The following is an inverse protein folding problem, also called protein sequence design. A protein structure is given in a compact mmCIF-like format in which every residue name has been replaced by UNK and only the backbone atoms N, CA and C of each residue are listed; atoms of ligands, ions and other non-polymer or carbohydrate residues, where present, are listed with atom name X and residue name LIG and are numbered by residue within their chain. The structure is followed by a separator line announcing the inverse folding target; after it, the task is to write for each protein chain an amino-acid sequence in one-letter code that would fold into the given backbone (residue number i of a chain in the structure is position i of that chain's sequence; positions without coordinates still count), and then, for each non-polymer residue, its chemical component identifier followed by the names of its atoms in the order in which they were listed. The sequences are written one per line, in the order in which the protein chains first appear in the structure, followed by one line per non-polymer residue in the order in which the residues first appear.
data_IF_355532819136
#
_entry.id   IF_355532819136
#
_cell.length_a   1.000
_cell.length_b   1.000
_cell.length_c   1.000
_cell.angle_alpha   90.00
_cell.angle_beta   90.00
_cell.angle_gamma   90.00
#
_symmetry.space_group_name_H-M   'P 1'
#
loop_
_entity.id
_entity.type
_entity.pdbx_description
1 polymer ?
#
# COMPACT_ATOMS: atom_id res chain seq x y z
N UNK A 1 48.58 33.41 30.68
CA UNK A 1 48.67 32.65 29.65
C UNK A 1 49.14 31.52 29.93
N UNK A 2 50.64 31.14 30.25
CA UNK A 2 51.31 29.93 29.62
C UNK A 2 50.10 29.21 31.12
N UNK A 3 49.66 28.91 31.79
CA UNK A 3 49.05 28.06 32.57
C UNK A 3 47.68 27.68 32.32
N UNK A 4 47.27 28.64 31.04
CA UNK A 4 45.55 28.23 30.24
C UNK A 4 45.94 27.01 29.00
N UNK A 5 47.22 27.24 28.62
CA UNK A 5 47.59 26.34 27.36
C UNK A 5 48.19 25.43 27.61
N UNK A 6 48.72 25.08 28.80
CA UNK A 6 49.14 23.89 30.03
C UNK A 6 47.91 22.97 30.24
N UNK A 7 46.74 23.78 30.52
CA UNK A 7 45.90 23.04 31.26
C UNK A 7 44.37 22.04 30.35
N UNK A 8 44.60 23.51 28.97
CA UNK A 8 43.59 22.43 28.09
C UNK A 8 44.94 22.28 26.63
N UNK A 9 45.22 21.24 26.31
CA UNK A 9 46.07 21.10 25.19
C UNK A 9 45.45 21.02 24.02
N UNK A 10 45.52 21.62 23.14
CA UNK A 10 44.91 22.39 21.32
C UNK A 10 45.26 20.97 20.70
N UNK A 11 46.20 19.93 21.15
CA UNK A 11 45.84 18.96 20.48
C UNK A 11 44.46 17.94 20.57
N UNK A 12 43.84 18.12 21.87
CA UNK A 12 42.61 17.48 22.56
C UNK A 12 41.26 17.97 21.58
N UNK A 13 40.93 18.96 21.31
CA UNK A 13 40.06 19.70 21.04
C UNK A 13 40.32 19.26 19.16
N UNK A 14 41.56 19.29 18.69
CA UNK A 14 41.91 18.82 17.15
C UNK A 14 41.70 17.19 17.17
N UNK A 15 42.33 16.35 17.98
CA UNK A 15 41.85 15.01 17.66
C UNK A 15 40.12 14.98 17.92
N UNK A 16 39.68 15.29 19.20
CA UNK A 16 38.08 15.39 18.53
C UNK A 16 37.62 15.79 17.29
N UNK A 17 37.73 17.03 16.25
CA UNK A 17 37.53 17.40 15.58
C UNK A 17 37.69 16.36 14.29
N UNK A 18 38.69 15.62 14.13
CA UNK A 18 39.48 14.57 13.48
C UNK A 18 38.35 13.43 13.66
N UNK A 19 38.24 12.86 15.00
CA UNK A 19 37.48 11.64 14.89
C UNK A 19 35.84 11.71 14.72
N UNK A 20 35.29 12.95 14.76
CA UNK A 20 33.96 12.96 14.80
C UNK A 20 34.05 13.56 13.35
N UNK A 21 34.61 14.04 12.27
CA UNK A 21 35.05 13.99 10.64
C UNK A 21 34.72 12.58 9.90
N UNK A 22 35.50 11.70 10.76
CA UNK A 22 36.00 10.44 9.96
C UNK A 22 34.66 9.86 10.27
N UNK A 23 33.75 9.81 11.72
CA UNK A 23 32.79 9.18 11.91
C UNK A 23 31.45 9.54 11.03
N UNK A 24 31.94 10.94 10.35
CA UNK A 24 30.82 11.24 9.74
C UNK A 24 30.61 10.78 8.36
N UNK A 25 32.26 10.89 7.86
CA UNK A 25 32.19 10.17 6.49
C UNK A 25 31.85 8.70 6.17
N UNK A 26 31.99 7.97 7.52
CA UNK A 26 31.50 6.67 7.78
C UNK A 26 30.48 6.40 7.81
N UNK A 27 29.47 7.61 8.51
CA UNK A 27 27.75 6.83 8.54
C UNK A 27 27.14 7.85 7.10
N UNK A 28 27.92 8.41 6.26
CA UNK A 28 27.70 8.86 5.29
C UNK A 28 27.58 7.42 4.26
N UNK A 29 28.70 6.90 4.28
CA UNK A 29 28.56 5.66 3.53
C UNK A 29 27.90 4.67 4.12
N UNK A 30 27.10 4.70 4.79
CA UNK A 30 25.53 3.74 4.99
C UNK A 30 24.46 4.91 4.99
N UNK A 31 24.74 5.79 4.03
CA UNK A 31 23.43 6.17 3.92
C UNK A 31 23.10 7.37 4.99
N UNK A 32 23.11 7.42 6.18
CA UNK A 32 23.18 8.18 7.03
C UNK A 32 23.76 9.50 7.11
N UNK A 33 23.22 10.36 6.73
CA UNK A 33 23.55 11.97 6.57
C UNK A 33 23.46 12.85 7.73
N UNK A 34 24.64 13.06 8.40
CA UNK A 34 24.59 14.21 9.69
C UNK A 34 24.75 15.52 9.46
N UNK A 35 23.37 16.48 9.90
CA UNK A 35 23.61 17.68 9.55
C UNK A 35 24.41 18.86 10.93
N UNK A 36 24.82 18.16 12.11
CA UNK A 36 24.97 18.66 13.36
C UNK A 36 26.06 17.33 14.16
N UNK A 37 27.70 17.81 13.40
CA UNK A 37 28.66 16.86 13.74
C UNK A 37 28.91 16.89 15.49
N UNK A 38 28.32 17.47 15.96
CA UNK A 38 28.42 17.91 17.55
C UNK A 38 27.82 16.60 18.15
N UNK A 39 26.69 16.30 17.40
CA UNK A 39 25.65 15.26 18.06
C UNK A 39 26.09 13.88 17.97
N UNK A 40 27.10 13.70 16.97
CA UNK A 40 28.10 12.12 17.22
C UNK A 40 28.44 12.10 17.82
N UNK A 41 28.92 12.64 18.48
CA UNK A 41 29.81 12.48 19.69
C UNK A 41 28.62 11.92 20.89
N UNK A 42 27.93 12.86 21.30
CA UNK A 42 26.57 13.08 21.69
C UNK A 42 25.59 11.35 21.82
N UNK A 43 25.57 11.09 20.51
CA UNK A 43 24.42 9.72 20.49
C UNK A 43 25.04 8.49 21.03
N UNK A 44 26.61 8.43 21.51
CA UNK A 44 27.44 7.36 22.58
C UNK A 44 26.99 7.30 23.63
N UNK A 45 26.08 8.56 23.83
CA UNK A 45 25.82 8.69 25.81
C UNK A 45 24.71 8.68 26.22
N UNK A 46 23.69 7.41 25.00
CA UNK A 46 22.40 7.36 25.11
C UNK A 46 21.74 6.45 25.87
N UNK A 47 20.87 6.48 27.05
CA UNK A 47 20.79 5.41 27.56
C UNK A 47 19.18 4.77 27.04
N UNK A 48 18.63 5.85 26.33
CA UNK A 48 16.90 5.36 25.96
C UNK A 48 16.54 5.69 24.57
N UNK A 49 16.34 5.28 23.80
CA UNK A 49 15.36 5.89 22.59
C UNK A 49 14.18 5.74 22.46
N UNK A 50 13.68 6.95 21.95
CA UNK A 50 12.05 6.84 21.94
C UNK A 50 12.07 6.96 20.14
N UNK A 51 10.77 5.79 19.91
CA UNK A 51 10.57 5.70 18.73
C UNK A 51 9.25 6.26 18.25
N UNK A 52 9.08 7.14 17.49
CA UNK A 52 7.57 7.70 16.82
C UNK A 52 7.00 5.96 16.07
N UNK A 53 5.47 5.90 16.17
CA UNK A 53 5.14 4.61 15.51
C UNK A 53 5.12 4.79 13.79
N UNK A 54 4.16 5.75 13.55
CA UNK A 54 3.71 6.20 12.49
C UNK A 54 4.65 6.63 11.31
N UNK A 55 5.69 5.88 10.22
CA UNK A 55 6.55 6.66 9.62
C UNK A 55 8.02 6.35 10.00
N UNK A 56 8.20 5.82 11.24
CA UNK A 56 8.97 4.98 11.85
C UNK A 56 9.03 3.35 12.15
N UNK A 57 8.48 3.37 12.49
CA UNK A 57 8.25 1.64 13.27
C UNK A 57 7.56 0.87 12.34
N UNK A 58 6.48 1.28 11.60
CA UNK A 58 5.54 1.37 10.67
C UNK A 58 5.59 2.03 9.47
N UNK A 59 5.30 1.24 8.36
CA UNK A 59 5.17 2.54 6.93
C UNK A 59 3.92 3.09 7.38
N UNK A 60 4.03 4.28 6.18
CA UNK A 60 3.18 5.11 6.00
C UNK A 60 1.90 4.76 5.37
N UNK A 61 0.82 3.98 5.44
CA UNK A 61 -0.18 3.83 5.10
C UNK A 61 -1.17 2.76 5.32
N UNK A 62 -1.57 1.79 4.73
CA UNK A 62 -2.57 0.48 5.24
C UNK A 62 -2.17 -0.71 4.18
N UNK A 63 -1.79 -1.92 4.50
CA UNK A 63 -1.57 -3.10 3.67
C UNK A 63 -3.26 -3.93 4.45
N UNK A 64 -3.08 -4.82 3.76
CA UNK A 64 -4.14 -6.18 3.98
C UNK A 64 -3.68 -7.05 4.42
N UNK A 65 -3.32 -7.26 5.80
CA UNK A 65 -2.45 -8.35 6.22
C UNK A 65 -3.48 -9.63 6.11
N UNK A 66 -4.66 -9.87 6.04
CA UNK A 66 -5.18 -11.15 5.74
C UNK A 66 -6.99 -10.75 5.94
N UNK A 67 -7.40 -11.95 5.37
CA UNK A 67 -9.11 -12.16 5.83
C UNK A 67 -9.14 -13.52 7.20
N UNK A 68 -9.46 -13.23 7.90
CA UNK A 68 -10.69 -14.15 8.88
C UNK A 68 -12.11 -14.51 8.76
N UNK A 69 -12.73 -15.17 8.27
CA UNK A 69 -13.75 -15.50 7.51
C UNK A 69 -14.58 -16.18 8.61
N UNK A 70 -16.22 -15.88 8.93
CA UNK A 70 -17.17 -16.26 9.59
C UNK A 70 -17.46 -17.86 9.46
N UNK A 71 -17.76 -18.47 10.46
CA UNK A 71 -17.74 -20.21 9.95
C UNK A 71 -19.57 -20.25 10.73
N UNK A 72 -20.28 -19.13 11.21
CA UNK A 72 -21.79 -19.04 12.03
C UNK A 72 -21.37 -17.69 12.70
N UNK A 73 -22.62 -17.89 13.82
CA UNK A 73 -23.08 -16.73 14.82
C UNK A 73 -21.63 -17.04 16.16
N UNK A 74 -20.95 -15.75 16.36
CA UNK A 74 -19.80 -15.73 17.07
C UNK A 74 -18.75 -16.76 16.77
N UNK A 75 -18.38 -17.35 15.85
CA UNK A 75 -17.39 -18.24 15.16
C UNK A 75 -16.30 -17.62 13.95
N UNK A 76 -15.11 -17.38 14.59
CA UNK A 76 -14.18 -17.12 13.32
C UNK A 76 -13.51 -18.23 12.79
N UNK A 77 -13.11 -18.20 11.41
CA UNK A 77 -11.89 -19.15 11.41
C UNK A 77 -11.16 -18.76 11.16
N UNK A 78 -9.92 -19.76 10.22
CA UNK A 78 -8.85 -19.55 10.11
C UNK A 78 -7.72 -18.34 9.50
N UNK A 79 -7.41 -17.35 9.91
CA UNK A 79 -6.88 -16.21 9.12
C UNK A 79 -6.02 -16.99 8.01
N UNK A 80 -6.06 -15.86 7.01
CA UNK A 80 -5.94 -16.07 5.70
C UNK A 80 -5.05 -14.90 5.05
N UNK A 81 -4.25 -15.23 5.23
CA UNK A 81 -2.66 -13.99 4.83
C UNK A 81 -3.19 -13.55 3.28
N UNK A 82 -2.73 -14.80 2.59
CA UNK A 82 -3.15 -14.35 0.83
C UNK A 82 -4.59 -14.22 0.51
N UNK A 83 -4.49 -12.87 -0.06
CA UNK A 83 -5.99 -13.34 -0.72
C UNK A 83 -5.99 -13.80 -1.83
N UNK A 84 -5.39 -14.28 -2.68
CA UNK A 84 -5.29 -15.15 -3.29
C UNK A 84 -5.89 -16.20 -3.38
N UNK A 85 -5.85 -16.80 -1.93
CA UNK A 85 -6.80 -18.36 -1.51
C UNK A 85 -8.26 -17.95 -1.01
N UNK A 86 -8.63 -16.66 -0.59
CA UNK A 86 -10.22 -16.33 -0.61
C UNK A 86 -11.28 -16.96 -1.16
N UNK A 87 -11.70 -17.35 -1.47
CA UNK A 87 -13.43 -17.91 -2.07
C UNK A 87 -13.49 -17.07 -3.08
N UNK A 88 -13.85 -17.26 -4.37
CA UNK A 88 -14.01 -16.29 -5.63
C UNK A 88 -15.24 -15.16 -4.94
N UNK A 89 -15.95 -15.08 -4.32
CA UNK A 89 -17.15 -14.73 -3.73
C UNK A 89 -16.65 -13.51 -3.04
N UNK A 90 -15.56 -13.61 -1.94
CA UNK A 90 -14.95 -12.76 -1.09
C UNK A 90 -14.03 -11.32 -2.28
N UNK A 91 -13.57 -12.08 -3.19
CA UNK A 91 -12.65 -11.44 -3.91
C UNK A 91 -13.42 -10.66 -4.86
N UNK A 92 -14.42 -11.14 -5.57
CA UNK A 92 -15.43 -10.45 -6.12
C UNK A 92 -16.33 -9.31 -5.30
N UNK A 93 -16.54 -9.79 -4.14
CA UNK A 93 -16.82 -8.12 -3.01
C UNK A 93 -16.16 -7.22 -2.86
N UNK A 94 -14.43 -7.53 -2.86
CA UNK A 94 -13.60 -6.62 -2.87
C UNK A 94 -13.37 -5.65 -4.38
N UNK A 95 -13.90 -6.46 -5.12
CA UNK A 95 -13.91 -5.66 -6.59
C UNK A 95 -15.37 -5.13 -6.92
N UNK A 96 -16.02 -5.04 -5.97
CA UNK A 96 -17.30 -5.00 -6.81
C UNK A 96 -18.43 -3.43 -5.51
N UNK A 97 -17.65 -3.98 -4.01
CA UNK A 97 -18.72 -3.08 -2.58
C UNK A 97 -17.57 -2.15 -2.63
N UNK A 98 -17.30 -1.21 -3.65
CA UNK A 98 -16.26 0.03 -2.69
C UNK A 98 -16.71 1.27 -3.35
N UNK A 99 -16.18 2.73 -2.78
CA UNK A 99 -16.61 4.21 -3.72
C UNK A 99 -15.54 4.13 -4.61
N UNK A 100 -14.23 2.79 -4.58
CA UNK A 100 -13.64 3.91 -5.62
C UNK A 100 -13.68 4.23 -7.36
N UNK A 101 -12.99 5.46 -7.68
CA UNK A 101 -13.14 5.89 -9.28
C UNK A 101 -12.04 5.78 -9.88
N UNK A 102 -11.68 5.32 -11.36
CA UNK A 102 -10.84 5.97 -12.15
C UNK A 102 -10.45 7.14 -12.54
N UNK A 103 -9.31 7.91 -12.08
CA UNK A 103 -9.12 9.09 -12.69
C UNK A 103 -8.16 8.74 -13.85
N UNK A 104 -8.07 9.34 -14.88
CA UNK A 104 -7.08 9.01 -16.00
C UNK A 104 -6.78 7.31 -15.34
N UNK A 105 -5.66 7.00 -15.68
CA UNK A 105 -5.01 5.84 -15.36
C UNK A 105 -4.99 4.84 -13.85
N UNK A 106 -5.29 5.96 -12.47
CA UNK A 106 -5.10 5.69 -11.78
C UNK A 106 -5.97 5.85 -10.80
N UNK A 107 -6.47 4.62 -9.76
CA UNK A 107 -7.73 4.06 -9.03
C UNK A 107 -7.46 5.35 -7.80
N UNK A 108 -8.77 6.19 -7.81
CA UNK A 108 -8.73 7.21 -6.51
C UNK A 108 -10.21 6.78 -5.35
N UNK A 109 -9.95 6.89 -4.46
CA UNK A 109 -10.44 7.02 -3.09
C UNK A 109 -10.31 6.74 -1.88
N UNK A 110 -11.27 6.02 -0.94
CA UNK A 110 -10.20 5.65 0.42
C UNK A 110 -8.87 4.95 0.35
N UNK A 111 -8.19 5.04 0.84
CA UNK A 111 -7.09 3.93 1.23
C UNK A 111 -6.98 2.32 1.44
N UNK A 112 -8.58 2.27 1.99
CA UNK A 112 -8.65 1.04 2.56
C UNK A 112 -9.58 0.36 1.09
N UNK A 113 -10.18 1.14 0.62
CA UNK A 113 -11.17 0.21 -0.30
C UNK A 113 -10.37 0.12 -1.57
N UNK A 114 -8.69 1.13 -1.60
CA UNK A 114 -8.00 0.73 -2.97
C UNK A 114 -7.15 -0.57 -2.65
N UNK A 115 -7.04 -0.79 -1.09
CA UNK A 115 -6.22 -2.18 -0.82
C UNK A 115 -7.02 -3.22 -0.65
N UNK A 116 -8.19 -3.20 -0.49
CA UNK A 116 -8.89 -4.13 -0.70
C UNK A 116 -9.37 -4.44 -2.47
N UNK A 117 -9.40 -3.68 -3.20
CA UNK A 117 -9.67 -3.49 -4.62
C UNK A 117 -7.89 -4.54 -5.08
N UNK A 118 -7.01 -4.03 -5.17
CA UNK A 118 -5.85 -4.38 -5.27
C UNK A 118 -5.54 -5.95 -4.83
N UNK A 119 -5.95 -6.10 -3.67
CA UNK A 119 -6.17 -7.60 -3.30
C UNK A 119 -7.00 -8.84 -3.63
N UNK A 120 -8.22 -7.70 -4.26
CA UNK A 120 -9.35 -8.58 -5.22
C UNK A 120 -8.02 -9.48 -6.88
N UNK A 121 -7.08 -8.93 -7.22
CA UNK A 121 -6.93 -9.59 -8.14
C UNK A 121 -7.69 -8.92 -9.57
N UNK A 122 -8.57 -8.02 -9.62
CA UNK A 122 -9.38 -7.36 -10.34
C UNK A 122 -8.70 -5.79 -11.07
N UNK A 123 -9.09 -5.45 -12.24
CA UNK A 123 -8.77 -4.40 -12.51
C UNK A 123 -9.61 -3.72 -13.12
N UNK A 124 -9.72 -2.22 -12.94
CA UNK A 124 -10.78 -1.23 -13.09
C UNK A 124 -10.30 -0.72 -14.64
N UNK A 125 -11.03 -0.53 -15.80
CA UNK A 125 -11.28 0.28 -16.55
C UNK A 125 -12.22 1.20 -17.12
N UNK A 126 -12.12 2.12 -17.30
CA UNK A 126 -13.41 2.90 -18.25
C UNK A 126 -13.17 2.03 -19.59
N UNK A 127 -14.29 1.64 -19.87
CA UNK A 127 -14.95 1.68 -21.25
C UNK A 127 -15.48 2.93 -21.70
N UNK A 128 -14.70 3.43 -22.91
CA UNK A 128 -14.85 4.46 -23.75
C UNK A 128 -16.60 4.04 -24.76
N UNK A 129 -16.75 2.65 -25.21
CA UNK A 129 -18.12 2.22 -25.74
C UNK A 129 -18.47 1.08 -24.63
N UNK A 130 -19.68 1.05 -25.09
CA UNK A 130 -20.99 0.20 -24.01
C UNK A 130 -20.10 -0.97 -24.90
N UNK A 131 -19.41 -2.24 -23.78
CA UNK A 131 -19.65 -3.69 -24.51
C UNK A 131 -20.79 -3.98 -24.84
N UNK A 132 -20.68 -4.81 -26.28
CA UNK A 132 -21.72 -5.10 -27.11
C UNK A 132 -22.62 -5.94 -26.56
N UNK A 133 -22.37 -6.49 -25.35
CA UNK A 133 -22.64 -7.74 -24.48
C UNK A 133 -24.26 -6.87 -23.51
N UNK A 134 -23.56 -5.67 -23.07
CA UNK A 134 -24.69 -4.45 -22.44
C UNK A 134 -25.75 -4.41 -23.53
N UNK A 135 -24.99 -4.14 -24.81
CA UNK A 135 -26.22 -3.41 -25.98
C UNK A 135 -27.16 -4.85 -26.50
N UNK A 136 -26.55 -5.87 -26.17
CA UNK A 136 -27.28 -7.25 -26.30
C UNK A 136 -28.53 -7.25 -25.36
N UNK A 137 -28.33 -7.00 -23.80
CA UNK A 137 -28.96 -7.40 -22.90
C UNK A 137 -30.00 -6.02 -22.88
N UNK A 138 -29.43 -4.92 -22.70
CA UNK A 138 -30.22 -3.74 -23.34
C UNK A 138 -31.63 -4.11 -24.56
N UNK A 139 -31.23 -5.19 -25.27
CA UNK A 139 -32.06 -5.10 -26.39
C UNK A 139 -32.57 -6.07 -26.31
N UNK A 140 -32.86 -7.03 -25.11
CA UNK A 140 -33.22 -8.30 -24.56
C UNK A 140 -34.67 -7.19 -23.43
N UNK A 141 -34.38 -6.43 -23.12
CA UNK A 141 -34.88 -5.80 -21.45
C UNK A 141 -36.53 -5.38 -21.98
N UNK A 142 -37.15 -6.10 -22.84
CA UNK A 142 -38.92 -5.44 -22.43
C UNK A 142 -39.43 -6.98 -21.56
N UNK A 143 -39.50 -6.21 -20.21
CA UNK A 143 -39.99 -6.33 -18.87
C UNK A 143 -39.33 -7.12 -17.90
N UNK A 144 -38.72 -5.88 -17.02
CA UNK A 144 -38.78 -6.12 -15.63
C UNK A 144 -38.02 -5.01 -14.98
N UNK A 145 -37.81 -4.21 -14.06
CA UNK A 145 -36.65 -3.41 -13.68
C UNK A 145 -36.45 -4.38 -12.42
N UNK A 146 -34.98 -4.27 -11.88
CA UNK A 146 -34.47 -4.84 -11.29
C UNK A 146 -32.90 -4.54 -11.15
N UNK A 147 -32.41 -3.72 -10.56
CA UNK A 147 -31.01 -3.09 -10.77
C UNK A 147 -30.11 -4.16 -9.70
N UNK A 148 -29.84 -5.28 -10.56
CA UNK A 148 -28.92 -6.27 -10.66
C UNK A 148 -27.76 -6.15 -10.78
N UNK A 149 -26.44 -6.10 -10.04
CA UNK A 149 -25.44 -5.63 -10.60
C UNK A 149 -25.09 -7.18 -11.69
N UNK A 150 -24.45 -6.61 -13.24
CA UNK A 150 -24.99 -8.09 -14.07
C UNK A 150 -23.45 -8.51 -13.82
N UNK A 151 -23.48 -9.68 -13.64
CA UNK A 151 -22.22 -10.56 -13.84
C UNK A 151 -22.40 -10.91 -15.09
N UNK A 152 -21.21 -10.92 -16.35
CA UNK A 152 -21.79 -10.98 -17.39
C UNK A 152 -20.14 -12.58 -17.74
N UNK A 153 -19.68 -13.14 -18.16
CA UNK A 153 -18.76 -14.43 -18.51
C UNK A 153 -18.30 -13.82 -19.98
N UNK A 154 -17.56 -13.07 -20.06
CA UNK A 154 -16.76 -12.85 -21.33
C UNK A 154 -16.11 -14.02 -22.35
N UNK A 155 -16.07 -13.65 -23.64
CA UNK A 155 -15.54 -14.52 -24.33
C UNK A 155 -14.32 -15.29 -24.49
N UNK A 156 -13.78 -15.14 -23.05
CA UNK A 156 -12.47 -15.47 -22.96
C UNK A 156 -12.19 -16.03 -21.38
N UNK A 157 -13.12 -16.50 -21.02
CA UNK A 157 -13.25 -17.40 -19.38
C UNK A 157 -13.17 -16.34 -18.25
N UNK A 158 -13.33 -15.36 -18.89
CA UNK A 158 -13.03 -14.22 -17.39
C UNK A 158 -14.35 -13.84 -17.09
N UNK A 159 -14.09 -13.96 -15.61
CA UNK A 159 -15.95 -13.16 -15.10
C UNK A 159 -15.54 -11.55 -15.14
N UNK A 160 -16.26 -10.95 -15.59
CA UNK A 160 -16.61 -9.47 -15.10
C UNK A 160 -17.58 -9.01 -14.63
N UNK A 161 -17.39 -7.99 -13.51
CA UNK A 161 -18.21 -7.33 -12.98
C UNK A 161 -18.54 -6.12 -13.45
N UNK A 162 -19.66 -5.17 -13.42
CA UNK A 162 -19.76 -3.90 -13.96
C UNK A 162 -20.57 -2.90 -12.52
N UNK A 163 -19.54 -1.83 -13.05
CA UNK A 163 -19.45 -0.86 -12.14
C UNK A 163 -20.24 0.67 -12.76
N UNK A 164 -21.58 0.53 -13.28
CA UNK A 164 -21.73 1.78 -13.68
C UNK A 164 -21.66 1.65 -15.61
N UNK A 165 -22.10 2.46 -16.23
CA UNK A 165 -22.55 2.64 -17.73
C UNK A 165 -21.40 2.75 -18.51
N UNK A 166 -20.21 2.96 -17.88
CA UNK A 166 -18.85 3.30 -18.72
C UNK A 166 -17.33 2.49 -17.71
N UNK A 167 -17.59 2.00 -16.66
CA UNK A 167 -16.91 1.75 -15.79
C UNK A 167 -16.92 -0.21 -15.33
N UNK A 168 -15.68 -0.50 -15.99
CA UNK A 168 -15.86 -2.36 -16.02
C UNK A 168 -15.02 -2.57 -14.92
N UNK A 169 -14.89 -3.81 -14.35
CA UNK A 169 -14.24 -4.56 -13.14
C UNK A 169 -14.04 -5.79 -14.15
N UNK A 170 -12.91 -6.13 -14.09
CA UNK A 170 -12.13 -7.61 -15.03
C UNK A 170 -10.97 -8.54 -14.02
N UNK A 171 -10.93 -9.39 -14.37
CA UNK A 171 -10.07 -9.98 -13.19
C UNK A 171 -8.79 -9.81 -13.69
N UNK A 172 -7.39 -9.66 -13.41
CA UNK A 172 -6.38 -9.27 -14.29
C UNK A 172 -5.76 -10.95 -15.13
N UNK A 173 -5.42 -10.69 -16.08
CA UNK A 173 -4.92 -11.97 -16.43
C UNK A 173 -3.53 -11.97 -15.72
N UNK A 174 -3.45 -13.62 -15.83
CA UNK A 174 -1.84 -13.80 -15.41
C UNK A 174 -1.07 -13.24 -16.61
N UNK A 175 0.23 -12.55 -16.01
CA UNK A 175 0.83 -12.08 -17.14
C UNK A 175 1.46 -13.26 -17.37
N UNK A 176 1.53 -13.32 -18.63
CA UNK A 176 2.40 -14.93 -19.59
C UNK A 176 3.91 -13.89 -19.18
N UNK A 177 4.75 -15.03 -18.70
CA UNK A 177 6.13 -14.85 -18.61
C UNK A 177 7.23 -14.40 -19.86
#
# INVERSE_FOLDING_TARGET
FDMITVAVPPALACCLAIATTISVMRLRGKGVYVLDNERVALAGLLDCVCFDKTGTLTEIGLELGGVVPTLGPGKFGAFTPDPGMLPPAVQELFAACHGLTQLDDTVVGDPLDQRLFEASGFEMKFESEPPAALLAALNNSDSSSSSAGATAAGPGGGRSVFTGPHLVVRRKLPSVP
#
